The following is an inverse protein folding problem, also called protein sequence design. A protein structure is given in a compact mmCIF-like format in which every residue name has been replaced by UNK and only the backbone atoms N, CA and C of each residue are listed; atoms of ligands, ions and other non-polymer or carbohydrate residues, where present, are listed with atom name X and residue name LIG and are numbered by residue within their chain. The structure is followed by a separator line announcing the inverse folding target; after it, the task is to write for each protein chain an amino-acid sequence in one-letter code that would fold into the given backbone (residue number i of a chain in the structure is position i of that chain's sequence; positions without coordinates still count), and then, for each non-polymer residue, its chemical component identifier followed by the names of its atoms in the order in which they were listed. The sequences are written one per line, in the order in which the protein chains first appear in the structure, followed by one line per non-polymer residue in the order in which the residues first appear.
data_IF_126016757476
#
_entry.id   IF_126016757476
#
_cell.length_a   1.000
_cell.length_b   1.000
_cell.length_c   1.000
_cell.angle_alpha   90.00
_cell.angle_beta   90.00
_cell.angle_gamma   90.00
#
_symmetry.space_group_name_H-M   'P 1'
#
loop_
_entity.id
_entity.type
_entity.pdbx_description
1 polymer ?
#
# COMPACT_ATOMS: atom_id res chain seq x y z
N UNK A 1 -2.48 -18.88 -30.43
CA UNK A 1 -2.74 -17.38 -30.37
C UNK A 1 -1.80 -17.23 -29.02
N UNK A 2 -0.89 -16.94 -28.57
CA UNK A 2 -0.16 -16.42 -27.28
C UNK A 2 -0.73 -15.34 -26.54
N UNK A 3 -1.72 -15.53 -25.76
CA UNK A 3 -2.39 -14.69 -24.49
C UNK A 3 -0.75 -13.92 -23.88
N UNK A 4 -0.90 -13.06 -24.32
CA UNK A 4 0.35 -12.27 -23.41
C UNK A 4 -0.39 -11.72 -22.40
N UNK A 5 0.28 -11.66 -21.61
CA UNK A 5 -0.84 -11.25 -19.93
C UNK A 5 -0.79 -9.63 -19.69
N UNK A 6 0.47 -9.21 -20.32
CA UNK A 6 1.16 -7.62 -20.35
C UNK A 6 0.98 -6.65 -21.51
N UNK A 7 0.71 -5.82 -22.07
CA UNK A 7 1.54 -4.52 -22.32
C UNK A 7 2.42 -4.12 -20.78
N UNK A 8 3.69 -4.04 -21.67
CA UNK A 8 5.08 -3.67 -20.46
C UNK A 8 4.53 -2.33 -20.07
N UNK A 9 4.30 -2.47 -18.16
CA UNK A 9 4.24 -1.56 -17.27
C UNK A 9 5.51 -0.80 -17.78
N UNK A 10 5.71 0.43 -18.12
CA UNK A 10 6.64 1.19 -17.81
C UNK A 10 7.22 1.84 -16.38
N UNK A 11 8.29 0.92 -15.84
CA UNK A 11 9.02 1.29 -14.43
C UNK A 11 9.61 2.76 -14.12
N UNK A 12 10.10 3.52 -15.31
CA UNK A 12 11.16 4.14 -15.38
C UNK A 12 10.78 5.38 -14.44
N UNK A 13 10.01 5.37 -14.25
CA UNK A 13 9.83 7.42 -13.96
C UNK A 13 9.81 7.15 -11.96
N UNK A 14 10.50 8.19 -11.63
CA UNK A 14 10.47 8.57 -10.01
C UNK A 14 9.06 8.73 -9.46
N UNK A 15 8.51 8.13 -8.81
CA UNK A 15 6.90 8.08 -7.99
C UNK A 15 7.47 9.79 -6.98
N UNK A 16 7.04 10.52 -7.84
CA UNK A 16 6.59 12.08 -6.85
C UNK A 16 5.14 11.02 -6.06
N UNK A 17 5.29 11.72 -4.50
CA UNK A 17 4.15 11.59 -3.91
C UNK A 17 2.85 12.04 -4.29
N UNK A 18 2.28 12.25 -5.44
CA UNK A 18 0.78 12.56 -5.42
C UNK A 18 0.16 12.05 -6.73
N UNK A 19 -0.64 11.41 -7.03
CA UNK A 19 -1.91 11.30 -7.61
C UNK A 19 -2.03 12.60 -8.02
N UNK A 20 -2.02 13.71 -9.21
CA UNK A 20 -2.51 14.97 -9.64
C UNK A 20 -3.69 15.06 -9.64
N UNK A 21 -4.10 13.93 -9.45
CA UNK A 21 -5.87 13.62 -9.02
C UNK A 21 -6.35 12.38 -8.13
N UNK A 22 -6.80 12.59 -7.30
CA UNK A 22 -7.29 12.11 -5.61
C UNK A 22 -8.56 11.64 -5.35
N UNK A 23 -9.31 12.10 -6.28
CA UNK A 23 -10.58 12.04 -6.69
C UNK A 23 -11.04 10.30 -7.56
N UNK A 24 -9.67 9.68 -7.41
CA UNK A 24 -9.79 8.50 -8.66
C UNK A 24 -10.23 7.00 -7.05
N UNK A 25 -10.55 6.12 -7.67
CA UNK A 25 -10.99 4.66 -6.63
C UNK A 25 -9.79 4.93 -6.60
N UNK A 26 -9.58 4.29 -5.04
CA UNK A 26 -8.77 3.19 -4.31
C UNK A 26 -8.44 1.74 -5.07
N UNK A 27 -7.09 1.92 -5.76
CA UNK A 27 -6.62 0.29 -5.92
C UNK A 27 -5.78 -0.40 -5.14
N UNK A 28 -5.37 -1.12 -4.78
CA UNK A 28 -4.34 -1.95 -4.27
C UNK A 28 -3.87 -3.02 -5.82
N UNK A 29 -2.39 -3.29 -5.33
CA UNK A 29 -1.57 -3.70 -6.52
C UNK A 29 -0.41 -4.35 -5.60
N UNK A 30 0.02 -5.77 -5.80
CA UNK A 30 1.42 -6.22 -5.14
C UNK A 30 1.99 -6.73 -6.72
N UNK A 31 3.18 -6.17 -6.49
CA UNK A 31 3.77 -6.01 -7.97
C UNK A 31 5.09 -6.52 -7.44
N UNK A 32 5.88 -6.66 -6.41
CA UNK A 32 6.64 -6.83 -5.65
C UNK A 32 6.48 -7.65 -4.84
N UNK A 33 8.07 -8.40 -4.02
CA UNK A 33 8.03 -9.23 -3.09
C UNK A 33 7.60 -8.50 -1.67
N UNK A 34 6.92 -8.44 -0.76
CA UNK A 34 6.52 -7.59 0.26
C UNK A 34 7.90 -8.05 1.08
N UNK A 35 8.27 -7.16 2.10
CA UNK A 35 9.22 -7.46 3.18
C UNK A 35 9.36 -8.91 3.89
N UNK A 36 10.15 -9.64 4.01
CA UNK A 36 10.66 -10.47 4.75
C UNK A 36 10.11 -10.77 6.41
N UNK A 37 8.65 -11.37 6.46
CA UNK A 37 8.17 -11.06 8.23
C UNK A 37 7.15 -10.47 8.01
N UNK A 38 6.60 -9.89 6.60
CA UNK A 38 5.33 -8.56 6.75
C UNK A 38 4.77 -9.18 5.29
N UNK A 39 4.83 -10.43 5.10
CA UNK A 39 4.20 -10.58 3.99
C UNK A 39 2.99 -11.69 4.46
N UNK A 40 1.83 -12.23 3.28
CA UNK A 40 0.88 -13.06 3.74
C UNK A 40 0.82 -14.47 4.19
N UNK A 41 2.26 -15.17 4.54
CA UNK A 41 2.88 -16.26 4.85
C UNK A 41 2.98 -16.09 6.56
N UNK A 42 3.71 -14.53 6.90
CA UNK A 42 3.40 -13.92 7.93
C UNK A 42 2.47 -13.94 9.02
N UNK A 43 0.96 -13.49 8.18
CA UNK A 43 -0.04 -13.52 9.01
C UNK A 43 -0.64 -14.53 9.53
N UNK A 44 -0.95 -13.80 11.26
CA UNK A 44 -2.24 -14.83 12.01
C UNK A 44 -3.48 -15.06 10.83
N UNK A 45 -4.35 -15.86 11.73
CA UNK A 45 -5.60 -15.94 11.15
C UNK A 45 -6.42 -14.25 11.61
N UNK A 46 -5.88 -14.21 12.76
CA UNK A 46 -6.37 -12.75 13.23
C UNK A 46 -5.73 -11.18 11.81
N UNK A 47 -4.45 -11.40 11.96
CA UNK A 47 -3.95 -10.85 10.56
C UNK A 47 -4.52 -10.61 9.56
N UNK A 48 -4.99 -12.03 8.92
CA UNK A 48 -5.78 -11.89 8.05
C UNK A 48 -7.35 -11.41 8.38
N UNK A 49 -8.00 -11.63 9.12
CA UNK A 49 -9.14 -10.92 9.11
C UNK A 49 -9.07 -9.22 9.02
N UNK A 50 -8.15 -9.01 9.97
CA UNK A 50 -7.85 -7.71 9.53
C UNK A 50 -7.64 -6.82 8.60
N UNK A 51 -6.71 -7.42 7.65
CA UNK A 51 -6.30 -6.90 6.52
C UNK A 51 -7.57 -7.03 5.57
N UNK A 52 -8.34 -8.32 5.54
CA UNK A 52 -9.78 -8.23 4.86
C UNK A 52 -10.57 -7.50 5.24
N UNK A 53 -11.23 -6.85 6.60
CA UNK A 53 -12.18 -5.97 7.15
C UNK A 53 -11.32 -4.68 6.22
N UNK A 54 -10.10 -4.13 6.48
CA UNK A 54 -9.53 -2.96 6.22
C UNK A 54 -9.83 -2.91 4.74
N UNK A 55 -9.46 -3.88 4.01
CA UNK A 55 -9.65 -3.66 2.68
C UNK A 55 -10.92 -3.50 2.00
N UNK A 56 -11.96 -4.52 2.61
CA UNK A 56 -13.46 -5.17 2.49
C UNK A 56 -13.97 -3.52 2.88
N UNK A 57 -14.02 -2.67 4.01
CA UNK A 57 -13.94 -1.39 4.01
C UNK A 57 -13.63 -0.68 2.99
N UNK A 58 -12.49 -0.14 2.44
CA UNK A 58 -12.75 0.84 1.88
C UNK A 58 -13.42 1.03 0.82
N UNK A 59 -13.25 -1.03 0.15
CA UNK A 59 -13.54 -0.81 -1.72
C UNK A 59 -15.05 -1.19 -1.50
N UNK A 60 -15.41 -1.74 -0.59
CA UNK A 60 -17.25 -1.72 -0.55
C UNK A 60 -17.74 -0.50 -0.77
N UNK A 61 -16.68 0.63 -0.10
CA UNK A 61 -17.30 1.78 0.19
C UNK A 61 -16.86 3.07 -1.03
N UNK A 62 -16.31 2.11 -2.06
CA UNK A 62 -15.65 2.81 -3.60
C UNK A 62 -14.78 4.34 -2.96
N UNK A 63 -14.07 4.05 -1.95
CA UNK A 63 -13.53 5.40 -1.19
C UNK A 63 -12.45 5.35 -2.25
N UNK A 64 -12.32 7.03 -2.91
CA UNK A 64 -11.37 7.73 -3.44
C UNK A 64 -9.74 7.52 -2.23
N UNK A 65 -9.02 8.22 -3.01
CA UNK A 65 -7.41 8.08 -2.75
C UNK A 65 -7.21 9.14 -1.68
N UNK A 66 -8.04 10.61 -1.61
CA UNK A 66 -8.47 11.55 -1.16
C UNK A 66 -8.75 11.23 -0.02
N UNK A 67 -10.16 10.14 0.04
CA UNK A 67 -10.58 9.70 1.30
C UNK A 67 -10.15 8.91 2.29
N UNK A 68 -9.04 7.73 1.61
CA UNK A 68 -8.30 6.36 2.38
C UNK A 68 -7.23 7.65 2.96
N UNK A 69 -6.31 8.50 2.35
CA UNK A 69 -5.78 9.16 2.84
C UNK A 69 -6.09 9.60 4.33
N UNK A 70 -7.44 10.88 4.00
CA UNK A 70 -8.36 11.21 5.62
C UNK A 70 -8.53 10.35 6.50
N UNK A 71 -8.82 9.18 6.36
CA UNK A 71 -9.89 8.24 6.65
C UNK A 71 -8.71 7.15 7.82
N UNK A 72 -7.72 6.73 7.08
CA UNK A 72 -6.88 5.69 7.27
C UNK A 72 -5.12 5.52 7.21
N UNK A 73 -4.85 6.94 6.35
CA UNK A 73 -3.34 7.36 6.72
C UNK A 73 -3.35 7.32 7.94
N UNK A 74 -2.40 6.99 8.53
CA UNK A 74 -1.99 7.27 10.18
C UNK A 74 -1.13 8.67 10.05
N UNK A 75 -1.37 9.55 10.59
CA UNK A 75 -0.13 11.25 10.60
C UNK A 75 0.62 10.36 11.97
N UNK A 76 2.05 10.50 11.52
CA UNK A 76 3.36 9.98 12.92
C UNK A 76 4.31 11.37 12.02
N UNK A 77 4.29 12.26 12.75
CA UNK A 77 5.90 13.15 13.17
C UNK A 77 7.09 13.05 12.36
N UNK A 78 7.13 12.32 10.82
CA UNK A 78 8.55 12.50 10.26
C UNK A 78 8.05 12.43 8.84
N UNK A 79 8.99 12.47 7.95
CA UNK A 79 8.84 12.68 6.45
C UNK A 79 8.74 11.07 5.67
N UNK A 80 7.73 10.58 5.68
CA UNK A 80 7.85 9.24 4.91
C UNK A 80 9.22 8.75 4.17
N UNK A 81 9.77 7.91 5.19
CA UNK A 81 10.66 7.62 4.89
C UNK A 81 11.57 7.10 3.29
N UNK A 82 12.24 7.08 2.35
CA UNK A 82 12.67 6.46 1.66
C UNK A 82 13.46 5.61 1.55
N UNK A 83 12.96 4.90 0.71
CA UNK A 83 13.50 3.25 0.43
C UNK A 83 13.47 2.72 -0.80
N UNK A 84 14.26 1.84 -1.12
CA UNK A 84 14.43 0.94 -2.30
C UNK A 84 13.39 -0.29 -2.19
N UNK A 85 12.58 -0.35 -3.05
CA UNK A 85 11.88 -1.92 -3.05
C UNK A 85 12.49 -2.64 -4.44
N UNK A 86 13.43 -2.15 -4.91
CA UNK A 86 13.79 -2.96 -5.80
C UNK A 86 15.50 -1.90 -6.17
N UNK A 87 16.25 -2.52 -7.04
CA UNK A 87 17.50 -1.70 -7.46
C UNK A 87 17.37 -0.29 -8.67
N UNK A 88 16.04 -0.77 -9.03
CA UNK A 88 15.72 0.76 -9.93
C UNK A 88 14.46 2.06 -9.38
N UNK A 89 13.94 1.31 -8.20
CA UNK A 89 12.64 1.94 -7.70
C UNK A 89 12.93 2.22 -6.03
N UNK A 90 13.19 3.72 -5.95
CA UNK A 90 12.91 4.55 -4.59
C UNK A 90 11.46 4.79 -4.52
N UNK A 91 10.86 4.61 -3.10
CA UNK A 91 9.51 5.01 -2.76
C UNK A 91 9.78 5.72 -1.70
N UNK A 92 9.15 7.19 -1.42
CA UNK A 92 8.00 7.00 -0.21
C UNK A 92 6.88 6.20 0.44
N UNK A 93 7.41 5.49 1.14
CA UNK A 93 6.35 4.66 1.89
C UNK A 93 5.53 5.32 2.69
N UNK A 94 3.91 5.22 2.56
CA UNK A 94 3.18 5.48 3.82
C UNK A 94 1.76 4.28 4.39
N UNK A 95 2.27 4.51 5.84
CA UNK A 95 0.91 3.70 6.48
C UNK A 95 -0.40 3.78 6.44
N UNK A 96 -1.20 2.84 6.21
CA UNK A 96 -2.81 2.74 6.84
C UNK A 96 -3.24 1.65 7.88
N UNK A 97 -3.71 2.01 8.34
CA UNK A 97 -4.54 1.75 9.67
C UNK A 97 -5.36 2.33 10.41
N UNK A 98 -6.66 2.03 11.10
CA UNK A 98 -7.68 2.50 11.32
C UNK A 98 -7.74 2.46 13.16
N UNK A 99 -8.63 3.37 13.73
CA UNK A 99 -9.02 3.98 14.97
C UNK A 99 -7.71 3.17 15.63
N UNK A 100 -6.05 3.91 15.74
CA UNK A 100 -5.05 3.39 16.54
C UNK A 100 -4.94 1.99 16.51
N UNK A 101 -5.77 1.06 15.94
CA UNK A 101 -5.58 -0.52 16.10
C UNK A 101 -4.10 -0.54 15.27
N UNK A 102 -3.37 -1.51 15.65
CA UNK A 102 -1.91 -1.77 15.77
C UNK A 102 -1.53 -2.76 14.33
N UNK A 103 -2.66 -2.98 13.48
CA UNK A 103 -2.66 -3.08 12.08
C UNK A 103 -2.44 -2.47 11.42
N UNK A 104 -1.16 -2.43 10.19
CA UNK A 104 -1.37 -1.30 8.65
C UNK A 104 -0.58 -2.26 8.08
N UNK A 105 -1.18 -1.60 6.80
CA UNK A 105 -0.61 -1.66 5.47
C UNK A 105 0.38 -0.51 5.09
N UNK A 106 1.54 -1.03 4.70
CA UNK A 106 2.66 -0.22 4.38
C UNK A 106 2.49 -0.37 2.69
N UNK A 107 2.98 0.73 1.93
CA UNK A 107 3.13 0.87 0.61
C UNK A 107 3.37 2.01 -0.08
N UNK A 108 3.18 2.40 -1.21
CA UNK A 108 3.12 3.48 -2.01
C UNK A 108 1.94 3.98 -3.14
N UNK A 109 1.96 4.87 -3.18
CA UNK A 109 0.82 5.03 -4.89
C UNK A 109 2.02 5.02 -5.91
N UNK A 110 1.51 4.47 -6.37
CA UNK A 110 2.43 3.87 -8.31
C UNK A 110 1.85 5.24 -9.16
N UNK A 111 2.50 5.07 -9.99
CA UNK A 111 2.52 6.28 -11.28
C UNK A 111 0.75 5.90 -12.06
N UNK A 112 -0.20 4.58 -11.62
CA UNK A 112 -1.39 4.59 -12.64
C UNK A 112 -1.88 4.00 -11.23
N UNK A 113 -2.05 4.99 -9.77
CA UNK A 113 -2.49 5.31 -8.62
C UNK A 113 -2.56 3.89 -8.08
N UNK A 114 -2.14 3.21 -8.20
CA UNK A 114 -2.43 2.03 -7.56
C UNK A 114 -1.24 1.81 -6.38
N UNK A 115 -2.05 2.09 -5.04
CA UNK A 115 -1.35 1.72 -4.28
C UNK A 115 -0.72 0.12 -4.17
N UNK A 116 0.56 0.64 -3.91
CA UNK A 116 1.24 -0.99 -3.89
C UNK A 116 1.88 -1.55 -2.66
N UNK A 117 1.05 -2.44 -2.27
CA UNK A 117 1.97 -2.77 -1.09
C UNK A 117 3.21 -3.13 -0.84
N UNK A 118 4.16 -2.90 0.54
CA UNK A 118 4.94 -3.50 0.50
C UNK A 118 5.35 -4.22 1.71
N UNK A 119 4.20 -3.80 2.92
CA UNK A 119 4.01 -4.73 4.00
C UNK A 119 3.16 -4.92 4.47
N UNK A 120 2.56 -5.93 5.45
CA UNK A 120 1.24 -6.30 5.81
C UNK A 120 2.00 -6.65 7.53
N UNK A 121 1.64 -5.36 8.33
CA UNK A 121 1.90 -5.66 10.05
C UNK A 121 1.14 -5.89 10.92
N UNK A 122 0.61 -6.74 11.37
CA UNK A 122 -0.72 -6.95 11.71
C UNK A 122 -0.79 -6.52 13.36
N UNK A 123 0.73 -6.26 13.97
CA UNK A 123 0.65 -6.13 15.58
C UNK A 123 1.49 -5.14 15.80
N UNK A 124 2.09 -3.85 14.71
CA UNK A 124 2.79 -2.75 14.90
C UNK A 124 4.07 -3.40 15.47
N UNK A 125 4.53 -4.21 14.78
CA UNK A 125 6.21 -4.97 15.16
C UNK A 125 6.96 -4.45 14.56
N UNK A 126 6.67 -3.46 13.36
CA UNK A 126 7.92 -2.00 12.90
C UNK A 126 7.69 -1.07 13.18
N UNK A 127 8.26 -0.33 13.68
CA UNK A 127 8.85 0.87 14.43
C UNK A 127 9.41 2.12 13.40
N UNK A 128 8.99 2.75 12.91
CA UNK A 128 8.99 4.02 11.91
C UNK A 128 10.48 4.60 12.88
#
# INVERSE_FOLDING_TARGET
MKKSLTKELNWDKKSELSSKDKSYPFKIAIIHELDNGFDFKSLTISGLKNFHNLIYDILSKKLTIAQVEKLYMRTHSKPLEKRWVSEQLEIREIHLGKNRNPFRLFGYLNKDNYFVLTKIDPNHEYHD
#
